data_IF_518355982569
#
_entry.id   IF_518355982569
#
_cell.length_a   1.000
_cell.length_b   1.000
_cell.length_c   1.000
_cell.angle_alpha   90.00
_cell.angle_beta   90.00
_cell.angle_gamma   90.00
#
_symmetry.space_group_name_H-M   'P 1'
#
loop_
_entity.id
_entity.type
_entity.pdbx_description
1 polymer ?
#
# COMPACT_ATOMS: atom_id res chain seq x y z
N UNK A 1 -9.14 -0.45 -11.55
CA UNK A 1 -8.74 -2.18 -12.24
C UNK A 1 -7.55 -2.07 -11.53
N UNK A 2 -7.35 -3.16 -10.97
CA UNK A 2 -6.48 -3.16 -9.62
C UNK A 2 -4.90 -3.46 -10.36
N UNK A 3 -3.50 -2.91 -9.89
CA UNK A 3 -2.23 -2.95 -10.50
C UNK A 3 -2.09 -4.80 -10.74
N UNK A 4 -1.08 -4.70 -11.86
CA UNK A 4 -0.56 -6.16 -12.31
C UNK A 4 0.02 -6.71 -11.29
N UNK A 5 0.81 -5.92 -10.56
CA UNK A 5 1.63 -6.11 -9.81
C UNK A 5 1.41 -6.50 -7.95
N UNK A 6 -0.06 -6.57 -8.26
CA UNK A 6 -0.77 -6.49 -6.71
C UNK A 6 -1.86 -7.73 -7.20
N UNK A 7 -1.78 -9.00 -5.77
CA UNK A 7 -2.86 -9.57 -6.07
C UNK A 7 -3.15 -10.01 -4.74
N UNK A 8 -4.63 -10.17 -4.66
CA UNK A 8 -5.35 -10.39 -3.33
C UNK A 8 -5.47 -12.06 -2.93
N UNK A 9 -4.48 -12.54 -2.08
CA UNK A 9 -4.57 -13.24 -1.92
C UNK A 9 -5.66 -14.23 -0.64
N UNK A 10 -5.58 -13.08 0.07
CA UNK A 10 -6.92 -13.85 1.52
C UNK A 10 -7.61 -12.15 1.56
N UNK A 11 -8.87 -12.33 1.66
CA UNK A 11 -9.54 -11.72 2.28
C UNK A 11 -10.57 -12.13 3.20
N UNK A 12 -10.35 -12.34 4.63
CA UNK A 12 -10.80 -12.57 5.88
C UNK A 12 -11.33 -11.77 7.27
N UNK A 13 -12.43 -11.80 7.91
CA UNK A 13 -12.59 -11.61 9.13
C UNK A 13 -11.93 -9.79 9.34
N UNK A 14 -12.03 -9.13 8.23
CA UNK A 14 -11.45 -7.53 7.78
C UNK A 14 -10.26 -7.60 7.88
N UNK A 15 -9.70 -8.40 7.72
CA UNK A 15 -7.85 -8.45 7.17
C UNK A 15 -7.90 -9.24 5.58
N UNK A 16 -7.25 -7.88 4.82
CA UNK A 16 -7.03 -7.84 3.50
C UNK A 16 -5.34 -8.25 3.63
N UNK A 17 -5.20 -9.69 3.07
CA UNK A 17 -3.58 -10.03 2.45
C UNK A 17 -3.50 -9.59 0.85
N UNK A 18 -2.49 -8.95 0.74
CA UNK A 18 -2.09 -8.99 -0.80
C UNK A 18 -0.56 -9.17 -1.06
N UNK A 19 -0.52 -10.34 -2.04
CA UNK A 19 0.75 -10.33 -2.58
C UNK A 19 1.61 -9.24 -3.14
N UNK A 20 2.84 -8.26 -3.23
CA UNK A 20 3.44 -7.81 -4.43
C UNK A 20 4.49 -8.57 -5.08
N UNK A 21 4.15 -8.33 -6.77
CA UNK A 21 5.45 -8.36 -7.31
C UNK A 21 6.60 -7.63 -7.00
N UNK A 22 7.51 -7.12 -6.34
CA UNK A 22 8.46 -6.04 -6.28
C UNK A 22 9.60 -5.90 -7.18
N UNK A 23 9.76 -6.76 -7.77
CA UNK A 23 10.25 -7.49 -9.70
C UNK A 23 9.64 -6.37 -10.59
N UNK A 24 8.32 -6.00 -10.57
CA UNK A 24 7.49 -5.31 -11.29
C UNK A 24 7.78 -3.95 -11.72
N UNK A 25 7.93 -3.33 -12.76
CA UNK A 25 8.71 -1.99 -12.74
C UNK A 25 7.37 -1.13 -12.57
N UNK A 26 6.31 -1.10 -12.80
CA UNK A 26 4.99 -0.31 -12.13
C UNK A 26 4.88 -0.25 -10.51
N UNK A 27 5.05 -1.27 -9.86
CA UNK A 27 5.53 -1.33 -8.18
C UNK A 27 6.66 -0.36 -7.97
N UNK A 28 7.46 -0.18 -8.63
CA UNK A 28 9.01 0.66 -8.07
C UNK A 28 8.62 2.12 -8.60
N UNK A 29 7.97 2.41 -9.66
CA UNK A 29 7.78 4.10 -10.66
C UNK A 29 6.64 4.20 -9.54
N UNK A 30 5.63 3.22 -8.66
CA UNK A 30 4.59 3.97 -7.92
C UNK A 30 5.11 4.34 -6.15
N UNK A 31 5.72 3.39 -5.72
CA UNK A 31 6.67 3.65 -4.74
C UNK A 31 8.14 4.38 -4.68
N UNK A 32 8.16 4.83 -5.87
CA UNK A 32 8.92 6.11 -6.14
C UNK A 32 8.70 7.30 -6.06
N UNK A 33 6.87 7.37 -6.55
CA UNK A 33 6.17 8.55 -6.57
C UNK A 33 5.53 8.69 -5.34
N UNK A 34 5.47 7.86 -4.20
CA UNK A 34 4.50 7.93 -3.27
C UNK A 34 5.67 7.93 -1.93
N UNK A 35 7.28 7.91 -2.53
CA UNK A 35 8.20 7.92 -0.69
C UNK A 35 7.83 9.82 -0.94
N UNK A 36 8.14 9.55 0.54
CA UNK A 36 8.16 10.85 0.88
C UNK A 36 9.80 10.62 2.12
N UNK A 37 10.38 11.52 2.27
CA UNK A 37 11.25 12.17 3.43
C UNK A 37 10.28 11.79 4.99
N UNK A 38 10.72 10.49 5.96
CA UNK A 38 10.54 10.45 7.12
C UNK A 38 11.54 11.10 8.50
N UNK A 39 12.26 10.71 8.31
CA UNK A 39 13.74 10.96 8.99
C UNK A 39 14.78 11.22 7.88
N UNK A 40 15.60 12.48 8.18
CA UNK A 40 16.82 12.47 7.71
C UNK A 40 17.42 10.95 6.71
N UNK A 41 16.99 10.96 6.03
CA UNK A 41 17.98 9.87 5.28
C UNK A 41 17.06 8.81 4.87
N UNK A 42 15.66 8.70 5.36
CA UNK A 42 15.02 7.57 5.43
C UNK A 42 13.36 8.15 5.08
N UNK A 43 13.38 7.05 3.89
CA UNK A 43 12.13 7.33 2.96
C UNK A 43 11.08 6.37 3.22
N UNK A 44 9.94 6.79 3.18
CA UNK A 44 9.19 5.58 3.70
C UNK A 44 7.08 6.42 2.66
N UNK A 45 6.77 5.19 2.57
CA UNK A 45 5.22 5.27 1.72
C UNK A 45 4.24 5.45 2.93
N UNK A 46 3.03 6.18 3.19
CA UNK A 46 1.92 6.18 3.58
C UNK A 46 1.04 5.08 3.34
N UNK A 47 0.69 4.50 4.25
CA UNK A 47 -0.08 2.73 4.06
C UNK A 47 -1.45 3.02 3.34
N UNK A 48 -2.16 4.46 3.73
CA UNK A 48 -3.07 4.91 3.49
C UNK A 48 -3.33 5.11 1.55
N UNK A 49 -1.89 6.02 1.32
CA UNK A 49 -1.94 6.33 0.03
C UNK A 49 -1.65 4.83 -0.92
N UNK A 50 -0.58 3.84 -0.07
CA UNK A 50 -0.46 2.54 -1.16
C UNK A 50 -1.66 1.77 -1.11
N UNK A 51 -2.73 1.84 -0.42
CA UNK A 51 -4.06 1.53 -0.07
C UNK A 51 -4.88 1.39 -1.02
N UNK A 52 -5.14 3.44 -1.40
CA UNK A 52 -5.54 3.90 -2.18
C UNK A 52 -5.45 3.40 -3.45
N UNK A 53 -3.89 3.13 -3.99
CA UNK A 53 -3.69 2.62 -5.14
C UNK A 53 -4.04 1.06 -5.65
N UNK A 54 -4.30 0.07 -4.86
CA UNK A 54 -4.57 -0.87 -4.80
C UNK A 54 -6.11 -0.92 -4.36
N UNK A 55 -6.68 -0.12 -4.46
CA UNK A 55 -8.33 0.35 -4.20
C UNK A 55 -9.00 -0.23 -3.02
N UNK A 56 -7.88 -0.58 -1.71
CA UNK A 56 -8.42 -1.80 -0.78
C UNK A 56 -8.90 -0.08 0.08
N UNK A 57 -9.97 -0.35 1.13
CA UNK A 57 -10.36 0.58 1.65
C UNK A 57 -9.90 0.21 3.36
N UNK A 58 -8.84 1.38 3.74
CA UNK A 58 -8.61 1.26 5.08
C UNK A 58 -9.53 2.15 6.18
N UNK A 59 -9.78 0.98 6.93
CA UNK A 59 -10.89 1.66 8.24
C UNK A 59 -10.02 1.98 9.15
N UNK A 60 -9.67 3.41 9.18
CA UNK A 60 -9.12 3.78 10.64
C UNK A 60 -9.58 3.64 12.16
N UNK A 61 -9.03 2.63 12.74
CA UNK A 61 -9.31 2.43 14.13
C UNK A 61 -8.65 3.16 15.30
N UNK A 62 -8.48 4.72 14.41
CA UNK A 62 -8.22 4.96 15.93
C UNK A 62 -9.19 5.64 16.23
N UNK A 63 -9.84 5.05 17.40
CA UNK A 63 -11.25 5.45 18.84
C UNK A 63 -10.49 6.51 18.92
N UNK A 64 -10.10 7.81 18.59
CA UNK A 64 -10.16 9.40 19.51
C UNK A 64 -11.32 9.30 19.99
N UNK A 65 -11.85 8.64 21.06
CA UNK A 65 -12.38 8.96 22.08
C UNK A 65 -12.36 10.59 22.47
#
# INVERSE_FOLDING_TARGET
>A
MKPSWATVISNNAGLIEVEINDEDPGFHSIIEELSTEIQPVIVGVKASDLCQIISIETVDTSEDN
#
